data_IF_322710567730
#
_entry.id   IF_322710567730
#
_cell.length_a   1.000
_cell.length_b   1.000
_cell.length_c   1.000
_cell.angle_alpha   90.00
_cell.angle_beta   90.00
_cell.angle_gamma   90.00
#
_symmetry.space_group_name_H-M   'P 1'
#
loop_
_entity.id
_entity.type
_entity.pdbx_description
1 polymer ?
#
# COMPACT_ATOMS: atom_id res chain seq x y z
N UNK A 1 17.44 39.09 18.73
CA UNK A 1 16.25 37.98 19.28
C UNK A 1 15.03 37.96 18.32
N UNK A 2 15.22 39.59 18.13
CA UNK A 2 13.39 40.04 16.83
C UNK A 2 14.16 40.08 15.46
N UNK A 3 15.18 39.89 15.38
CA UNK A 3 15.80 40.00 13.87
C UNK A 3 15.99 38.69 13.07
N UNK A 4 16.69 37.60 14.15
CA UNK A 4 15.98 36.46 14.12
C UNK A 4 14.95 35.82 13.56
N UNK A 5 14.03 35.98 14.24
CA UNK A 5 12.67 35.50 13.97
C UNK A 5 11.76 36.38 12.97
N UNK A 6 12.32 37.39 12.27
CA UNK A 6 11.69 37.92 10.99
C UNK A 6 12.61 37.14 9.78
N UNK A 7 13.95 37.15 10.08
CA UNK A 7 14.61 36.47 9.05
C UNK A 7 14.03 34.82 9.07
N UNK A 8 14.08 34.08 10.38
CA UNK A 8 13.13 32.85 9.32
C UNK A 8 12.06 32.97 9.16
N UNK A 9 10.83 33.99 9.70
CA UNK A 9 9.95 33.88 8.98
C UNK A 9 9.84 34.16 7.53
N UNK A 10 10.58 35.27 7.26
CA UNK A 10 11.39 35.55 5.58
C UNK A 10 11.51 33.95 4.57
N UNK A 11 12.62 33.54 5.60
CA UNK A 11 13.01 32.21 4.88
C UNK A 11 11.94 31.23 4.80
N UNK A 12 10.94 31.55 5.74
CA UNK A 12 9.83 29.92 5.78
C UNK A 12 8.74 30.49 4.73
N UNK A 13 8.86 31.55 4.52
CA UNK A 13 7.41 32.59 3.36
C UNK A 13 8.01 32.17 1.92
N UNK A 14 9.69 31.61 1.79
CA UNK A 14 9.96 31.56 0.53
C UNK A 14 9.82 29.69 -0.21
N UNK A 15 9.98 29.14 1.04
CA UNK A 15 9.80 27.53 1.30
C UNK A 15 8.41 26.68 0.89
N UNK A 16 8.55 26.15 -0.30
CA UNK A 16 7.57 24.99 -0.56
C UNK A 16 7.21 24.30 0.70
N UNK A 17 5.67 24.03 1.08
CA UNK A 17 5.01 23.16 2.01
C UNK A 17 4.64 21.92 1.06
N UNK A 18 5.39 20.88 1.42
CA UNK A 18 4.96 19.37 1.52
C UNK A 18 4.21 18.35 2.70
N UNK A 19 2.63 17.88 2.50
CA UNK A 19 2.46 17.23 3.24
C UNK A 19 3.10 15.88 3.19
N UNK A 20 3.11 14.84 3.99
CA UNK A 20 3.56 13.39 4.02
C UNK A 20 2.04 13.47 4.95
N UNK A 21 1.32 12.63 4.04
CA UNK A 21 0.03 12.07 4.12
C UNK A 21 0.18 10.34 4.35
N UNK A 22 -0.60 10.78 6.13
CA UNK A 22 -0.42 9.48 7.12
C UNK A 22 -1.78 9.17 7.64
N UNK A 23 -1.51 7.95 8.33
CA UNK A 23 -2.62 7.26 9.34
C UNK A 23 -2.12 8.32 10.65
N UNK A 24 -3.40 8.14 11.72
CA UNK A 24 -3.77 8.97 12.70
C UNK A 24 -2.06 8.20 13.58
N UNK A 25 -1.80 7.19 13.70
CA UNK A 25 -0.76 6.80 14.33
C UNK A 25 0.18 5.72 13.92
N UNK A 26 1.53 6.37 13.95
CA UNK A 26 2.41 5.00 13.74
C UNK A 26 3.04 4.13 14.32
N UNK A 27 2.45 4.22 15.33
CA UNK A 27 2.63 3.51 17.15
C UNK A 27 3.34 1.83 16.90
N UNK A 28 2.55 0.99 16.30
CA UNK A 28 2.70 -0.48 15.49
C UNK A 28 4.12 -0.66 14.54
N UNK A 29 4.30 0.66 14.01
CA UNK A 29 4.89 0.60 12.13
C UNK A 29 6.09 1.55 12.19
N UNK A 30 6.91 1.26 11.48
CA UNK A 30 8.45 1.86 11.16
C UNK A 30 8.23 2.49 10.41
N UNK A 31 8.40 4.14 10.26
CA UNK A 31 8.22 5.02 9.35
C UNK A 31 9.82 5.74 9.06
N UNK A 32 10.13 5.52 7.86
CA UNK A 32 11.62 6.42 7.53
C UNK A 32 11.44 8.13 7.30
N UNK A 33 9.82 8.57 7.07
CA UNK A 33 9.54 9.67 6.76
C UNK A 33 9.99 10.91 7.44
N UNK A 34 10.70 11.01 8.57
CA UNK A 34 11.41 12.05 8.95
C UNK A 34 12.91 12.02 9.06
N UNK A 35 13.68 11.10 8.36
CA UNK A 35 14.44 10.98 8.20
C UNK A 35 14.85 11.90 6.47
N UNK A 36 13.35 12.35 5.97
CA UNK A 36 13.45 13.02 5.06
C UNK A 36 13.53 14.54 5.02
N UNK A 37 12.92 15.09 6.22
CA UNK A 37 12.55 16.30 6.84
C UNK A 37 13.92 17.46 6.21
N UNK A 38 14.81 17.16 7.10
CA UNK A 38 16.28 17.83 6.81
C UNK A 38 16.45 17.97 5.84
N UNK A 39 16.70 16.87 4.87
CA UNK A 39 17.51 16.49 3.62
C UNK A 39 15.77 17.69 2.28
N UNK A 40 14.65 17.65 2.88
CA UNK A 40 14.23 18.17 1.80
C UNK A 40 13.87 19.98 2.38
N UNK A 41 14.34 20.28 3.75
CA UNK A 41 14.36 21.25 3.83
C UNK A 41 15.43 22.17 3.33
N UNK A 42 16.81 21.87 2.94
CA UNK A 42 18.24 21.44 2.07
C UNK A 42 17.68 22.24 0.76
N UNK A 43 16.47 21.76 0.20
CA UNK A 43 16.14 22.02 -1.23
C UNK A 43 15.04 22.96 -1.65
N UNK A 44 14.51 23.57 -0.24
CA UNK A 44 13.22 24.24 -0.26
C UNK A 44 12.13 24.05 0.15
N UNK A 45 11.87 22.72 0.73
CA UNK A 45 10.84 22.22 1.07
C UNK A 45 10.74 22.04 2.31
N UNK A 46 9.53 22.44 3.19
CA UNK A 46 8.93 22.52 4.25
C UNK A 46 8.15 21.45 4.58
N UNK A 47 8.55 19.94 4.96
CA UNK A 47 7.78 18.47 5.15
C UNK A 47 7.60 18.65 6.60
N UNK A 48 5.97 18.01 6.44
CA UNK A 48 5.29 17.26 7.87
C UNK A 48 4.47 16.75 7.52
N UNK A 49 4.00 15.46 8.27
CA UNK A 49 3.49 14.45 8.61
C UNK A 49 1.65 14.94 8.70
N UNK A 50 0.79 14.31 7.95
CA UNK A 50 -0.69 15.16 8.08
C UNK A 50 -1.62 13.68 7.70
N UNK A 51 -2.27 13.41 8.97
CA UNK A 51 -3.44 12.56 8.70
C UNK A 51 -4.40 12.67 8.03
N UNK A 52 -4.52 11.65 6.62
CA UNK A 52 -5.46 11.65 6.10
C UNK A 52 -6.62 11.26 6.54
N UNK A 53 -7.38 10.88 7.86
CA UNK A 53 -8.19 11.31 8.41
C UNK A 53 -8.59 13.01 9.34
N UNK A 54 -7.76 13.15 9.24
CA UNK A 54 -7.59 14.70 10.14
C UNK A 54 -8.88 15.75 9.37
N UNK A 55 -9.75 15.97 9.97
CA UNK A 55 -10.92 16.53 8.98
C UNK A 55 -10.52 18.27 9.24
N UNK A 56 -11.17 18.98 8.21
CA UNK A 56 -10.76 20.87 7.94
C UNK A 56 -9.41 20.64 7.74
N UNK A 57 -8.50 19.90 6.99
CA UNK A 57 -7.07 20.13 6.66
C UNK A 57 -7.40 21.22 5.34
N UNK A 58 -6.95 22.59 5.24
CA UNK A 58 -6.48 23.15 3.95
C UNK A 58 -5.49 22.72 2.95
N UNK A 59 -5.92 21.98 2.36
CA UNK A 59 -4.84 21.89 1.74
C UNK A 59 -4.05 22.65 0.52
N UNK A 60 -4.66 24.00 0.51
CA UNK A 60 -4.22 25.04 -0.61
C UNK A 60 -3.24 25.57 0.69
N UNK A 61 -3.00 25.26 1.68
CA UNK A 61 -1.39 25.39 2.41
C UNK A 61 -0.71 24.38 1.75
N UNK A 62 -0.52 23.77 1.18
CA UNK A 62 0.61 22.85 0.29
C UNK A 62 0.89 23.22 -1.19
N UNK A 63 1.73 22.87 -1.02
CA UNK A 63 2.04 22.77 -2.77
C UNK A 63 2.47 21.41 -3.47
N UNK A 64 2.29 20.54 -2.38
CA UNK A 64 2.42 18.73 -2.95
C UNK A 64 1.91 18.24 -1.42
N UNK A 65 1.26 17.33 -1.75
CA UNK A 65 0.77 16.18 -0.88
C UNK A 65 1.56 14.54 -1.82
N UNK A 66 2.08 13.89 -0.96
CA UNK A 66 2.74 12.88 -1.32
C UNK A 66 2.01 12.11 -0.35
N UNK A 67 1.35 10.99 -1.18
CA UNK A 67 0.97 9.59 -0.44
C UNK A 67 2.28 8.80 0.78
N UNK A 68 2.35 8.43 1.31
CA UNK A 68 3.16 8.26 2.11
C UNK A 68 2.86 6.48 3.12
N UNK A 69 2.46 7.05 4.29
CA UNK A 69 2.15 5.96 5.59
C UNK A 69 0.93 5.85 5.69
N UNK A 70 -0.34 5.78 5.20
CA UNK A 70 -1.49 5.54 5.04
C UNK A 70 -2.09 4.12 5.33
N UNK A 71 -1.57 3.62 5.89
CA UNK A 71 -0.98 2.01 5.70
C UNK A 71 -2.76 1.53 6.32
N UNK A 72 -3.66 1.73 6.51
CA UNK A 72 -4.75 2.11 7.27
C UNK A 72 -6.00 2.45 6.04
N UNK A 73 -5.45 2.22 5.02
CA UNK A 73 -6.59 3.18 3.92
C UNK A 73 -7.63 1.75 3.81
N UNK A 74 -7.60 0.53 3.87
CA UNK A 74 -8.21 -0.47 3.88
C UNK A 74 -9.33 -0.65 4.50
N UNK A 75 -9.13 -0.18 5.78
CA UNK A 75 -10.38 0.24 6.94
C UNK A 75 -11.24 1.34 6.42
N UNK A 76 -10.83 2.03 5.81
CA UNK A 76 -12.42 2.90 5.74
C UNK A 76 -11.88 3.50 3.76
N UNK A 77 -12.13 2.77 2.72
CA UNK A 77 -12.01 3.00 1.52
C UNK A 77 -12.16 4.17 0.91
N UNK A 78 -13.62 4.61 0.76
CA UNK A 78 -14.94 5.52 0.47
C UNK A 78 -14.17 6.96 1.28
N UNK A 79 -13.32 6.76 2.65
CA UNK A 79 -13.21 8.42 3.20
C UNK A 79 -11.88 8.36 2.94
N UNK A 80 -10.42 7.59 2.52
CA UNK A 80 -9.26 7.69 2.06
C UNK A 80 -9.61 8.58 0.87
N UNK A 81 -10.29 7.54 -0.61
CA UNK A 81 -10.52 7.96 -1.50
C UNK A 81 -11.09 9.53 -1.67
N UNK A 82 -12.57 9.75 -0.60
CA UNK A 82 -12.67 11.45 -0.53
C UNK A 82 -11.89 12.45 0.07
N UNK A 83 -10.39 11.49 1.02
CA UNK A 83 -9.83 12.65 1.15
C UNK A 83 -8.88 13.42 0.18
N UNK A 84 -8.65 12.04 -0.79
CA UNK A 84 -7.45 12.10 -1.90
C UNK A 84 -8.17 12.86 -3.01
N UNK A 85 -9.51 13.39 -3.26
CA UNK A 85 -10.93 13.69 -4.10
C UNK A 85 -10.56 15.36 -3.51
N UNK A 86 -10.75 15.88 -2.16
CA UNK A 86 -10.11 17.11 -1.51
C UNK A 86 -8.78 17.49 -1.79
N UNK A 87 -8.13 16.81 -2.03
CA UNK A 87 -6.54 16.80 -2.56
C UNK A 87 -6.40 17.61 -4.40
N UNK A 88 -7.03 16.87 -4.46
CA UNK A 88 -6.82 16.77 -6.22
C UNK A 88 -7.75 18.42 -6.38
N UNK A 89 -9.03 18.23 -6.03
CA UNK A 89 -9.38 19.79 -5.70
C UNK A 89 -8.88 20.95 -5.31
N UNK A 90 -8.13 20.81 -4.48
CA UNK A 90 -6.90 22.02 -4.02
C UNK A 90 -6.32 22.46 -5.01
N UNK A 91 -5.18 23.20 -4.42
CA UNK A 91 -3.99 23.92 -5.44
C UNK A 91 -3.04 23.15 -4.91
N UNK A 92 -2.76 22.18 -4.05
CA UNK A 92 -1.79 21.07 -4.07
C UNK A 92 -1.85 19.88 -4.67
N UNK A 93 -0.52 20.17 -5.22
CA UNK A 93 0.13 18.58 -6.20
C UNK A 93 -0.05 17.37 -5.67
N UNK A 94 -1.11 16.62 -5.65
CA UNK A 94 -1.26 15.18 -5.13
C UNK A 94 -0.15 14.34 -5.71
N UNK A 95 0.69 13.51 -4.82
CA UNK A 95 1.71 12.35 -5.60
C UNK A 95 1.47 11.09 -4.21
N UNK A 96 1.19 9.77 -5.39
CA UNK A 96 0.95 9.88 -6.88
C UNK A 96 -0.50 10.45 -6.81
N UNK A 97 -0.95 10.58 -8.49
CA UNK A 97 -1.95 11.28 -8.84
C UNK A 97 -3.28 10.56 -8.37
N UNK A 98 -4.28 11.06 -8.16
CA UNK A 98 -5.76 10.61 -7.52
C UNK A 98 -5.82 9.41 -8.78
N UNK A 99 -5.68 9.70 -10.20
CA UNK A 99 -6.14 8.64 -11.29
C UNK A 99 -4.95 7.32 -10.85
N UNK A 100 -3.74 7.45 -10.82
CA UNK A 100 -3.25 5.85 -10.81
C UNK A 100 -3.76 5.19 -9.28
N UNK A 101 -4.28 6.39 -8.27
CA UNK A 101 -4.84 5.40 -7.20
C UNK A 101 -6.01 5.38 -7.23
N UNK A 102 -6.34 5.38 -7.59
CA UNK A 102 -8.10 5.02 -8.23
C UNK A 102 -7.89 3.75 -9.27
N UNK A 103 -7.08 3.45 -10.12
CA UNK A 103 -6.66 2.19 -10.63
C UNK A 103 -5.71 1.50 -9.86
N UNK A 104 -5.38 1.48 -8.77
CA UNK A 104 -4.55 0.94 -8.18
C UNK A 104 -4.65 0.42 -6.83
N UNK A 105 -5.45 0.90 -6.51
CA UNK A 105 -6.20 0.72 -4.78
C UNK A 105 -6.96 -0.34 -4.86
N UNK A 106 -7.43 -1.27 -5.65
CA UNK A 106 -7.77 -2.28 -6.01
C UNK A 106 -6.57 -3.77 -6.79
N UNK A 107 -6.43 -3.94 -6.22
CA UNK A 107 -5.67 -5.64 -6.70
C UNK A 107 -5.95 -6.06 -8.30
N UNK A 108 -7.36 -5.76 -8.47
CA UNK A 108 -7.83 -6.28 -10.09
C UNK A 108 -7.03 -5.32 -11.30
N UNK A 109 -6.18 -4.37 -10.53
CA UNK A 109 -5.12 -3.49 -11.77
C UNK A 109 -4.25 -4.31 -12.16
N UNK A 110 -4.17 -5.92 -11.70
CA UNK A 110 -3.46 -6.84 -12.09
C UNK A 110 -3.63 -7.53 -13.50
N UNK A 111 -5.82 -7.87 -13.75
CA UNK A 111 -5.83 -8.01 -14.52
C UNK A 111 -5.28 -7.07 -16.09
N UNK A 112 -5.53 -6.18 -15.98
CA UNK A 112 -5.24 -5.10 -17.02
C UNK A 112 -4.03 -5.33 -17.45
N UNK A 113 -2.81 -5.74 -16.51
CA UNK A 113 -1.35 -5.23 -16.96
C UNK A 113 -1.07 -7.01 -17.56
N UNK A 114 -2.38 -8.02 -16.82
CA UNK A 114 -2.01 -9.16 -18.00
C UNK A 114 -2.88 -8.68 -19.12
N UNK A 115 -4.09 -8.24 -19.33
CA UNK A 115 -4.38 -7.80 -20.76
C UNK A 115 -3.31 -7.23 -21.98
N UNK A 116 -2.88 -6.05 -21.52
CA UNK A 116 -1.18 -5.95 -22.04
C UNK A 116 0.09 -6.62 -22.12
N UNK A 117 0.11 -8.19 -22.16
CA UNK A 117 0.77 -9.28 -22.03
C UNK A 117 1.94 -8.98 -20.99
N UNK A 118 1.90 -8.34 -20.12
CA UNK A 118 2.14 -8.08 -18.91
C UNK A 118 2.54 -9.66 -17.95
N UNK A 119 3.53 -10.19 -17.62
CA UNK A 119 3.45 -11.01 -16.49
C UNK A 119 3.13 -11.00 -15.57
N UNK A 120 2.06 -11.84 -15.11
CA UNK A 120 1.30 -12.05 -13.40
C UNK A 120 1.46 -13.12 -12.50
N UNK A 121 1.55 -13.51 -11.73
CA UNK A 121 1.18 -14.80 -11.10
C UNK A 121 -0.17 -15.15 -11.25
N UNK A 122 -0.21 -16.37 -12.23
CA UNK A 122 -1.44 -17.34 -11.75
C UNK A 122 -2.54 -16.91 -11.17
N UNK A 123 -3.46 -15.83 -12.03
CA UNK A 123 -4.79 -15.54 -10.83
C UNK A 123 -5.86 -15.99 -10.85
N UNK A 124 -6.88 -16.69 -9.83
CA UNK A 124 -8.11 -16.58 -10.04
C UNK A 124 -8.62 -15.71 -9.20
N UNK A 125 -9.87 -15.25 -9.95
CA UNK A 125 -10.88 -14.19 -8.99
C UNK A 125 -12.32 -14.42 -8.94
N UNK A 126 -12.42 -13.80 -6.85
CA UNK A 126 -13.80 -14.18 -6.91
C UNK A 126 -14.14 -13.00 -6.13
N UNK A 127 -15.90 -12.92 -6.42
CA UNK A 127 -16.47 -12.39 -5.63
C UNK A 127 -16.83 -12.83 -4.44
N UNK A 128 -17.07 -13.95 -3.83
CA UNK A 128 -17.35 -14.37 -2.67
C UNK A 128 -16.37 -15.50 -2.17
N UNK A 129 -16.94 -16.38 -1.13
CA UNK A 129 -16.18 -17.36 -0.50
C UNK A 129 -17.31 -18.78 -0.98
N UNK A 130 -16.45 -19.85 -1.84
CA UNK A 130 -16.80 -21.05 -2.06
C UNK A 130 -16.05 -21.93 -1.53
N UNK A 131 -15.84 -22.71 -0.96
CA UNK A 131 -14.71 -23.54 -0.73
C UNK A 131 -14.80 -24.56 -1.57
N UNK A 132 -15.53 -25.33 -2.23
CA UNK A 132 -15.14 -25.99 -3.55
C UNK A 132 -14.62 -25.42 -4.41
N UNK A 133 -14.77 -24.29 -5.08
CA UNK A 133 -14.20 -23.22 -6.34
C UNK A 133 -13.04 -22.94 -5.44
N UNK A 134 -12.43 -23.02 -4.44
CA UNK A 134 -11.05 -22.69 -3.80
C UNK A 134 -10.25 -23.80 -3.99
N UNK A 135 -11.22 -25.17 -3.43
CA UNK A 135 -10.26 -26.43 -3.25
C UNK A 135 -9.86 -27.20 -4.46
N UNK A 136 -10.76 -26.30 -5.53
CA UNK A 136 -10.73 -26.84 -7.58
C UNK A 136 -9.41 -25.95 -7.66
N UNK A 137 -9.24 -25.04 -7.08
CA UNK A 137 -7.96 -24.31 -7.33
C UNK A 137 -6.49 -24.73 -7.35
N UNK A 138 -6.21 -25.69 -6.20
CA UNK A 138 -5.41 -26.54 -6.04
C UNK A 138 -4.98 -27.15 -7.20
N UNK A 139 -6.23 -28.12 -7.99
CA UNK A 139 -5.64 -28.71 -9.10
C UNK A 139 -5.34 -27.74 -10.58
N UNK A 140 -6.70 -26.68 -10.53
CA UNK A 140 -6.21 -25.38 -11.40
C UNK A 140 -4.48 -25.03 -11.62
N UNK A 141 -4.03 -24.98 -10.60
CA UNK A 141 -2.37 -24.90 -10.56
C UNK A 141 -1.63 -25.65 -10.44
N UNK A 142 -2.25 -26.61 -10.27
CA UNK A 142 -1.25 -27.86 -10.61
C UNK A 142 0.03 -27.83 -8.92
N UNK A 143 -0.80 -27.13 -7.72
CA UNK A 143 0.18 -26.67 -6.75
C UNK A 143 -0.48 -27.33 -5.16
N UNK A 144 0.24 -27.48 -4.70
CA UNK A 144 -0.11 -28.11 -3.10
C UNK A 144 -0.44 -26.75 -2.40
N UNK A 145 -0.03 -25.85 -2.32
CA UNK A 145 -0.07 -24.65 -1.44
C UNK A 145 -0.70 -22.96 -2.44
N UNK A 146 -1.77 -22.70 -1.86
CA UNK A 146 -2.79 -21.48 -2.72
C UNK A 146 -2.20 -20.11 -1.51
N UNK A 147 -2.15 -19.01 -2.28
CA UNK A 147 -2.59 -17.59 -0.91
C UNK A 147 -3.76 -17.31 -1.66
N UNK A 148 -5.05 -17.13 -0.95
CA UNK A 148 -5.89 -16.44 -0.75
C UNK A 148 -5.48 -14.74 -0.51
N UNK A 149 -6.13 -13.45 -0.76
CA UNK A 149 -5.63 -12.48 0.04
C UNK A 149 -7.15 -11.58 -0.92
N UNK A 150 -6.83 -10.58 0.03
CA UNK A 150 -8.64 -9.54 -0.92
C UNK A 150 -8.04 -8.61 -1.59
N UNK A 151 -8.87 -7.78 -2.45
CA UNK A 151 -8.46 -7.28 -3.61
C UNK A 151 -7.76 -6.07 -2.82
N UNK A 152 -8.45 -5.31 -1.70
CA UNK A 152 -8.10 -4.12 -0.99
C UNK A 152 -7.67 -4.81 -0.21
N UNK A 153 -6.73 -4.37 0.15
CA UNK A 153 -5.86 -5.32 1.30
C UNK A 153 -4.41 -4.69 1.61
N UNK A 154 -3.68 -3.48 2.88
CA UNK A 154 -2.46 -3.31 2.85
C UNK A 154 -1.61 -4.65 4.08
N UNK A 155 -0.57 -4.41 4.36
CA UNK A 155 0.07 -4.94 5.50
C UNK A 155 0.17 -6.66 5.52
N UNK A 156 -0.02 -7.45 4.30
CA UNK A 156 -0.62 -8.98 4.46
C UNK A 156 -1.97 -9.05 4.97
N UNK A 157 -2.87 -8.02 5.57
CA UNK A 157 -3.90 -8.24 6.06
C UNK A 157 -4.77 -8.90 5.65
N UNK A 158 -5.77 -9.90 5.93
CA UNK A 158 -6.19 -11.47 5.54
C UNK A 158 -5.84 -12.19 4.46
N UNK A 159 -4.34 -12.09 4.41
CA UNK A 159 -4.00 -13.03 3.47
C UNK A 159 -3.11 -14.28 3.99
N UNK A 160 -3.90 -15.29 3.59
CA UNK A 160 -3.46 -16.76 3.87
C UNK A 160 -2.85 -17.50 3.10
N UNK A 161 -1.34 -18.11 3.54
CA UNK A 161 -1.43 -19.61 3.04
C UNK A 161 -1.98 -20.59 3.37
N UNK A 162 -2.37 -21.77 2.04
CA UNK A 162 -3.36 -22.57 2.42
C UNK A 162 -3.14 -23.69 1.71
N UNK A 163 -3.09 -25.05 2.65
CA UNK A 163 -3.10 -26.46 1.72
C UNK A 163 -4.50 -27.05 1.74
N UNK A 164 -4.81 -27.95 0.96
CA UNK A 164 -6.14 -29.01 1.13
C UNK A 164 -6.74 -28.75 2.43
N UNK A 165 -5.84 -29.08 3.42
CA UNK A 165 -5.78 -29.55 4.91
C UNK A 165 -6.46 -28.37 5.69
N UNK A 166 -5.78 -27.23 5.77
CA UNK A 166 -5.72 -26.39 6.44
C UNK A 166 -6.58 -25.22 5.96
N UNK A 167 -7.47 -25.58 4.65
CA UNK A 167 -8.82 -25.12 3.90
C UNK A 167 -9.56 -25.36 4.69
N UNK A 168 -9.85 -27.18 4.77
CA UNK A 168 -10.92 -27.34 5.04
C UNK A 168 -11.09 -26.94 6.83
N UNK A 169 -9.80 -26.61 7.39
CA UNK A 169 -9.98 -26.16 8.68
C UNK A 169 -9.91 -24.83 9.19
N UNK A 170 -10.16 -24.17 8.30
CA UNK A 170 -10.27 -22.81 8.33
C UNK A 170 -11.48 -22.23 7.74
N UNK A 171 -12.12 -22.97 6.75
CA UNK A 171 -13.51 -22.55 6.15
C UNK A 171 -14.29 -21.74 6.46
N UNK A 172 -14.80 -21.89 7.66
CA UNK A 172 -15.53 -20.97 8.74
C UNK A 172 -15.15 -19.90 8.86
N UNK A 173 -13.90 -19.28 9.15
CA UNK A 173 -12.80 -18.57 9.37
C UNK A 173 -13.17 -17.32 8.12
N UNK A 174 -12.75 -18.43 6.79
CA UNK A 174 -12.09 -17.99 5.89
C UNK A 174 -13.64 -17.23 4.86
N UNK A 175 -15.13 -18.06 5.30
CA UNK A 175 -15.80 -17.56 4.89
C UNK A 175 -16.83 -16.54 5.72
N UNK A 176 -15.96 -16.18 6.32
CA UNK A 176 -16.81 -15.05 7.81
C UNK A 176 -16.11 -13.74 6.83
N UNK A 177 -14.80 -14.11 7.18
CA UNK A 177 -13.73 -13.01 5.71
C UNK A 177 -14.27 -12.55 4.38
N UNK A 178 -14.52 -13.26 3.66
CA UNK A 178 -14.60 -13.51 2.26
C UNK A 178 -16.24 -13.44 1.93
N UNK A 179 -17.35 -13.75 2.59
CA UNK A 179 -18.50 -13.98 2.19
C UNK A 179 -19.10 -12.89 1.07
N UNK A 180 -18.34 -11.93 1.24
CA UNK A 180 -19.20 -10.78 0.36
C UNK A 180 -17.82 -9.65 -0.34
N UNK A 181 -16.19 -10.23 0.28
CA UNK A 181 -15.16 -9.85 -0.04
C UNK A 181 -14.82 -10.18 -1.05
N UNK A 182 -14.31 -9.57 -2.55
CA UNK A 182 -13.51 -9.43 -3.18
C UNK A 182 -12.12 -10.12 -2.98
N UNK A 183 -11.94 -11.28 -4.00
CA UNK A 183 -10.47 -11.89 -3.37
C UNK A 183 -9.95 -12.34 -4.56
N UNK A 184 -8.64 -12.69 -4.60
CA UNK A 184 -7.80 -13.15 -5.11
C UNK A 184 -7.40 -14.44 -4.98
N UNK A 185 -7.12 -15.94 -5.80
CA UNK A 185 -6.49 -16.80 -5.35
C UNK A 185 -4.97 -16.87 -5.85
N UNK A 186 -4.05 -17.23 -5.56
CA UNK A 186 -2.89 -17.66 -6.24
C UNK A 186 -2.18 -18.77 -6.31
N UNK A 187 -1.41 -19.74 -6.60
CA UNK A 187 -0.35 -20.63 -6.35
C UNK A 187 0.65 -20.17 -5.80
N UNK A 188 0.88 -20.61 -4.38
CA UNK A 188 2.10 -20.43 -3.45
C UNK A 188 3.22 -20.26 -4.45
N UNK A 189 4.37 -19.06 -4.27
CA UNK A 189 5.34 -19.26 -4.77
C UNK A 189 6.69 -19.39 -4.08
N UNK A 190 7.48 -20.52 -3.88
CA UNK A 190 8.51 -20.89 -3.34
C UNK A 190 9.75 -19.67 -3.01
N UNK A 191 9.65 -19.66 -4.10
CA UNK A 191 10.96 -18.68 -4.29
C UNK A 191 11.04 -17.28 -3.53
N UNK A 192 9.93 -16.94 -2.66
CA UNK A 192 9.61 -15.89 -2.00
C UNK A 192 10.54 -16.34 -0.04
N UNK A 193 10.08 -17.68 -0.51
CA UNK A 193 10.67 -18.11 0.98
C UNK A 193 12.59 -18.68 0.45
N UNK A 194 12.57 -19.06 -0.45
CA UNK A 194 13.77 -19.61 -0.70
C UNK A 194 14.99 -18.37 -1.22
N UNK A 195 14.19 -17.67 -2.03
CA UNK A 195 15.24 -16.17 -2.11
C UNK A 195 14.48 -14.72 -1.70
N UNK A 196 13.34 -14.59 -1.40
CA UNK A 196 12.94 -13.46 -1.51
C UNK A 196 11.98 -12.49 -2.48
N UNK A 197 11.62 -11.41 -1.88
CA UNK A 197 11.01 -10.68 -2.59
C UNK A 197 11.75 -9.39 -3.31
N UNK A 198 11.96 -8.42 -4.04
CA UNK A 198 12.88 -8.16 -5.11
C UNK A 198 11.68 -7.02 -5.32
N UNK A 199 11.70 -5.63 -4.72
CA UNK A 199 11.27 -4.32 -4.78
C UNK A 199 12.48 -3.25 -5.52
N UNK A 200 11.61 -3.11 -6.51
CA UNK A 200 12.37 -2.59 -8.26
C UNK A 200 11.87 -0.69 -7.56
N UNK A 201 12.99 0.18 -7.61
CA UNK A 201 12.60 1.76 -7.12
C UNK A 201 12.61 2.33 -8.26
N UNK A 202 11.59 3.58 -9.05
CA UNK A 202 11.88 3.97 -9.62
C UNK A 202 11.60 5.77 -9.31
N UNK A 203 11.97 6.42 -10.19
CA UNK A 203 12.04 7.51 -9.86
C UNK A 203 11.65 8.91 -11.28
N UNK A 204 10.31 9.45 -11.23
CA UNK A 204 10.05 9.74 -12.48
C UNK A 204 10.63 9.04 -13.83
N UNK A 205 10.43 7.41 -14.03
CA UNK A 205 10.43 6.63 -15.04
C UNK A 205 11.84 6.05 -15.16
N UNK A 206 12.73 6.24 -14.01
CA UNK A 206 14.07 6.09 -14.07
C UNK A 206 14.27 4.78 -12.92
N UNK A 207 15.17 3.78 -12.79
CA UNK A 207 15.23 3.06 -12.53
C UNK A 207 16.32 3.52 -11.16
N UNK A 208 15.93 3.41 -9.95
CA UNK A 208 17.11 3.94 -8.96
C UNK A 208 17.86 2.78 -8.44
N UNK A 209 17.20 1.83 -7.82
CA UNK A 209 18.01 0.45 -7.18
C UNK A 209 16.77 -0.22 -6.80
N UNK A 210 17.43 -1.71 -6.33
CA UNK A 210 15.97 -2.60 -5.67
C UNK A 210 16.49 -2.66 -4.48
N UNK A 211 15.70 -3.43 -3.62
CA UNK A 211 16.15 -3.80 -2.09
C UNK A 211 15.06 -5.51 -2.19
N UNK A 212 15.68 -6.53 -1.80
CA UNK A 212 15.26 -7.97 -1.37
C UNK A 212 14.91 -8.10 -0.29
N UNK A 213 14.04 -7.94 0.05
CA UNK A 213 12.95 -8.30 1.62
C UNK A 213 12.81 -10.16 1.42
N UNK A 214 13.48 -10.17 2.66
CA UNK A 214 13.62 -11.61 3.18
C UNK A 214 12.26 -11.89 4.08
N UNK A 215 11.62 -13.38 3.92
CA UNK A 215 10.63 -13.41 5.19
C UNK A 215 11.53 -14.03 6.37
N UNK A 216 10.92 -13.82 8.04
CA UNK A 216 11.60 -14.53 8.56
C UNK A 216 11.39 -16.28 8.79
N UNK A 217 12.72 -17.16 9.87
CA UNK A 217 12.26 -18.01 9.41
C UNK A 217 10.60 -18.53 9.78
N UNK A 218 10.11 -19.73 9.16
CA UNK A 218 8.25 -19.78 9.38
C UNK A 218 7.60 -19.05 8.59
N UNK A 219 7.78 -18.16 8.52
CA UNK A 219 6.89 -16.96 7.91
C UNK A 219 6.77 -17.00 6.33
N UNK A 220 6.56 -16.23 5.83
CA UNK A 220 5.86 -16.44 4.04
C UNK A 220 5.89 -14.68 3.48
N UNK A 221 5.64 -13.76 4.56
CA UNK A 221 5.41 -11.95 4.36
C UNK A 221 6.94 -11.31 4.94
N UNK A 222 7.05 -10.40 4.28
CA UNK A 222 8.30 -10.15 3.60
C UNK A 222 7.64 -8.53 4.19
N UNK A 223 6.77 -7.78 4.93
CA UNK A 223 6.49 -6.54 5.28
C UNK A 223 7.47 -6.59 6.62
N UNK A 224 7.97 -5.61 6.77
CA UNK A 224 8.98 -4.93 7.90
C UNK A 224 8.40 -5.70 9.73
N UNK A 225 6.99 -5.13 9.66
CA UNK A 225 6.56 -5.92 11.08
C UNK A 225 6.58 -7.29 11.35
N UNK A 226 6.75 -7.93 10.35
CA UNK A 226 6.83 -9.32 10.03
C UNK A 226 7.96 -9.79 9.76
N UNK A 227 9.20 -9.25 9.93
CA UNK A 227 10.73 -9.40 9.88
C UNK A 227 11.56 -8.85 8.80
#
# INVERSE_FOLDING_TARGET
TIVNSIQLSAMNKLMKRCAFLSMDSLEDFFSYDQMLFEPLKTVGWLAEEVSWRKPDVDWNNYDAVVIRTTWDYQDDVEGFMACLQRIEASSAQLQNSLKIVEWNISKSYLKDLQNQGINIVPTLWFDSFSLSEIQAGFDYFDSPQLVIKPLISANADHTYRLTPESLVQQADDLKAIFASREFMLQPFLNGIVDEGEYSLFYFAGHYSHSILKQPESGDFRVQEEHG
#
